data_IF_827968631213
#
_entry.id   IF_827968631213
#
_cell.length_a   1.000
_cell.length_b   1.000
_cell.length_c   1.000
_cell.angle_alpha   90.00
_cell.angle_beta   90.00
_cell.angle_gamma   90.00
#
_symmetry.space_group_name_H-M   'P 1'
#
loop_
_entity.id
_entity.type
_entity.pdbx_description
1 polymer ?
#
# COMPACT_ATOMS: atom_id res chain seq x y z
N UNK A 1 -6.25 2.07 -4.12
CA UNK A 1 -6.39 1.44 -5.72
C UNK A 1 -8.10 1.48 -5.18
N UNK A 2 -8.93 1.01 -3.82
CA UNK A 2 -9.83 0.67 -3.91
C UNK A 2 -10.94 2.39 -3.29
N UNK A 3 -10.08 3.22 -3.14
CA UNK A 3 -10.90 4.57 -2.86
C UNK A 3 -11.16 5.27 -4.11
N UNK A 4 -10.08 5.07 -5.63
CA UNK A 4 -10.11 5.51 -6.69
C UNK A 4 -10.86 4.97 -7.27
N UNK A 5 -11.31 3.72 -7.73
CA UNK A 5 -12.75 2.82 -7.91
C UNK A 5 -13.84 3.60 -7.18
N UNK A 6 -13.90 3.45 -6.22
CA UNK A 6 -15.36 4.36 -5.59
C UNK A 6 -15.46 6.00 -6.03
N UNK A 7 -14.17 6.57 -5.72
CA UNK A 7 -14.42 8.04 -6.14
C UNK A 7 -14.51 8.54 -7.66
N UNK A 8 -14.31 6.72 -8.37
CA UNK A 8 -14.83 7.48 -9.73
C UNK A 8 -16.39 7.14 -10.52
N UNK A 9 -17.15 6.22 -8.85
CA UNK A 9 -18.52 6.04 -9.01
C UNK A 9 -19.02 7.51 -9.28
N UNK A 10 -20.10 7.88 -10.26
CA UNK A 10 -20.74 9.11 -10.06
C UNK A 10 -22.02 9.16 -10.74
N UNK A 11 -23.08 9.32 -9.62
CA UNK A 11 -24.74 9.15 -9.94
C UNK A 11 -24.98 7.47 -10.51
N UNK A 12 -24.18 6.56 -9.88
CA UNK A 12 -24.89 5.41 -10.14
C UNK A 12 -24.15 5.04 -11.54
N UNK A 13 -23.25 5.24 -12.08
CA UNK A 13 -22.52 5.12 -13.22
C UNK A 13 -20.97 5.41 -13.07
N UNK A 14 -20.26 3.95 -13.54
CA UNK A 14 -18.43 4.19 -13.41
C UNK A 14 -18.08 5.18 -14.78
N UNK A 15 -17.24 6.04 -14.28
CA UNK A 15 -16.25 7.21 -14.84
C UNK A 15 -15.34 6.54 -15.35
N UNK A 16 -14.93 6.21 -16.60
CA UNK A 16 -13.61 5.71 -16.72
C UNK A 16 -12.78 6.91 -16.98
N UNK A 17 -13.00 7.95 -17.02
CA UNK A 17 -12.28 8.78 -17.73
C UNK A 17 -11.94 9.72 -16.18
N UNK A 18 -13.00 9.95 -15.19
CA UNK A 18 -12.03 10.17 -14.17
C UNK A 18 -11.46 9.28 -13.53
N UNK A 19 -11.57 7.85 -13.61
CA UNK A 19 -10.61 7.06 -13.35
C UNK A 19 -9.79 7.35 -13.98
N UNK A 20 -8.83 6.70 -15.00
CA UNK A 20 -7.87 6.81 -15.91
C UNK A 20 -7.14 8.04 -15.43
N UNK A 21 -7.72 9.75 -15.24
CA UNK A 21 -7.27 10.68 -14.44
C UNK A 21 -6.66 10.54 -13.03
N UNK A 22 -7.33 10.04 -12.62
CA UNK A 22 -6.82 9.32 -11.15
C UNK A 22 -6.16 8.58 -10.84
N UNK A 23 -5.89 7.21 -11.36
CA UNK A 23 -4.84 6.39 -11.90
C UNK A 23 -3.75 7.10 -12.47
N UNK A 24 -3.45 7.91 -12.97
CA UNK A 24 -2.16 8.82 -13.49
C UNK A 24 -1.51 9.34 -12.80
N UNK A 25 -2.58 10.33 -11.82
CA UNK A 25 -2.27 11.46 -10.83
C UNK A 25 -1.25 10.53 -9.65
N UNK A 26 -1.92 9.18 -8.99
CA UNK A 26 -1.55 7.79 -8.30
C UNK A 26 -0.62 7.83 -8.69
N UNK A 27 0.04 7.68 -9.84
CA UNK A 27 1.04 6.72 -10.58
C UNK A 27 2.37 7.59 -10.08
N UNK A 28 2.24 8.98 -10.28
CA UNK A 28 2.94 10.03 -10.23
C UNK A 28 2.83 10.60 -8.80
N UNK A 29 2.18 10.02 -7.72
CA UNK A 29 2.88 10.56 -6.58
C UNK A 29 3.68 9.53 -5.49
N UNK A 30 4.60 10.31 -5.25
CA UNK A 30 5.75 10.08 -4.67
C UNK A 30 5.29 8.73 -2.93
N UNK A 31 5.96 7.88 -3.12
CA UNK A 31 5.32 7.12 -1.67
C UNK A 31 6.19 7.51 -0.65
N UNK A 32 5.34 8.37 0.64
CA UNK A 32 6.00 7.98 1.79
C UNK A 32 7.57 8.72 1.31
N UNK A 33 8.58 9.37 0.76
CA UNK A 33 9.06 10.30 0.24
C UNK A 33 9.86 9.50 -0.89
N UNK A 34 9.92 8.55 -1.07
CA UNK A 34 10.34 7.87 -1.69
C UNK A 34 9.93 8.30 -3.61
N UNK A 35 10.35 7.43 -4.59
CA UNK A 35 9.90 7.43 -5.97
C UNK A 35 8.43 7.53 -6.12
N UNK A 36 7.81 7.98 -7.06
CA UNK A 36 6.48 7.53 -7.45
C UNK A 36 6.71 6.45 -8.14
N UNK A 37 5.73 5.52 -8.81
CA UNK A 37 5.48 4.25 -8.83
C UNK A 37 6.00 4.78 -10.49
N UNK A 38 5.43 5.73 -11.48
CA UNK A 38 6.17 6.26 -12.60
C UNK A 38 7.59 6.44 -12.65
N UNK A 39 8.26 6.64 -11.67
CA UNK A 39 9.40 6.79 -11.46
C UNK A 39 10.55 5.60 -11.31
N UNK A 40 9.62 4.60 -10.74
CA UNK A 40 10.33 3.56 -10.19
C UNK A 40 10.09 2.93 -11.83
N UNK A 41 9.52 2.52 -12.52
CA UNK A 41 9.14 2.05 -13.83
C UNK A 41 10.10 2.53 -15.02
N UNK A 42 10.36 4.24 -15.10
CA UNK A 42 9.99 4.97 -15.72
C UNK A 42 11.39 5.57 -15.87
N UNK A 43 12.02 5.76 -14.50
CA UNK A 43 12.78 6.43 -14.22
C UNK A 43 12.95 8.31 -14.41
N UNK A 44 11.46 8.23 -14.39
CA UNK A 44 11.02 9.66 -14.67
C UNK A 44 9.78 9.71 -14.19
N UNK A 45 8.98 11.01 -14.07
CA UNK A 45 7.58 11.26 -13.79
C UNK A 45 6.68 11.09 -15.05
N UNK A 46 5.98 10.40 -15.31
CA UNK A 46 4.66 10.69 -16.72
C UNK A 46 4.08 12.15 -16.40
N UNK A 47 3.91 12.87 -17.52
CA UNK A 47 2.72 13.77 -17.74
C UNK A 47 1.89 13.57 -17.33
N UNK A 48 0.91 14.34 -16.58
CA UNK A 48 -0.19 14.48 -15.93
C UNK A 48 -0.86 15.65 -15.96
N UNK A 49 -2.27 16.16 -15.54
CA UNK A 49 -2.74 16.70 -15.42
C UNK A 49 -2.31 18.17 -14.78
N UNK A 50 -1.56 17.58 -13.46
CA UNK A 50 -1.12 19.02 -12.25
C UNK A 50 -0.19 19.88 -13.86
N UNK A 51 -0.17 21.08 -13.78
CA UNK A 51 0.84 21.69 -14.17
C UNK A 51 2.06 21.64 -13.70
N UNK A 52 2.85 20.94 -14.26
CA UNK A 52 4.39 21.14 -14.05
C UNK A 52 5.35 21.51 -14.65
N UNK A 53 6.42 21.87 -14.71
CA UNK A 53 7.63 22.87 -15.30
C UNK A 53 8.04 21.62 -16.16
N UNK A 54 8.59 21.86 -17.30
CA UNK A 54 9.06 20.98 -18.35
C UNK A 54 10.12 20.70 -17.31
N UNK A 55 11.11 21.34 -16.82
CA UNK A 55 12.80 20.82 -16.59
C UNK A 55 12.27 19.68 -15.16
N UNK A 56 11.18 19.56 -14.74
CA UNK A 56 10.83 18.98 -13.51
C UNK A 56 10.73 16.92 -14.31
N UNK A 57 10.79 17.12 -15.60
CA UNK A 57 10.67 15.63 -16.09
C UNK A 57 12.17 15.32 -16.58
N UNK A 58 13.17 16.46 -16.53
CA UNK A 58 14.80 16.58 -17.11
C UNK A 58 15.23 15.28 -16.10
N UNK A 59 15.92 14.44 -16.61
CA UNK A 59 16.91 13.60 -16.07
C UNK A 59 17.71 14.09 -14.70
N UNK A 60 18.66 15.12 -15.40
CA UNK A 60 19.51 15.92 -14.33
C UNK A 60 18.61 16.36 -12.97
N UNK A 61 17.32 16.44 -12.89
CA UNK A 61 16.69 16.81 -11.40
C UNK A 61 16.06 15.69 -10.80
N UNK A 62 16.12 14.46 -11.64
CA UNK A 62 15.60 13.66 -10.63
C UNK A 62 16.91 12.90 -9.70
N UNK A 63 16.44 12.85 -8.70
CA UNK A 63 17.44 12.60 -7.50
C UNK A 63 17.91 11.50 -7.90
N UNK A 64 19.48 11.00 -7.54
CA UNK A 64 20.17 9.64 -8.10
C UNK A 64 19.27 8.17 -7.56
N UNK A 65 18.74 7.31 -7.85
CA UNK A 65 17.93 6.35 -6.93
C UNK A 65 18.30 6.07 -5.59
N UNK A 66 19.85 6.39 -5.43
CA UNK A 66 20.26 5.67 -4.08
C UNK A 66 19.86 6.81 -3.15
N UNK A 67 19.87 7.89 -3.42
CA UNK A 67 19.27 8.99 -1.90
C UNK A 67 17.38 9.05 -1.80
N UNK A 68 16.97 8.27 -2.99
CA UNK A 68 15.27 7.44 -3.15
C UNK A 68 15.46 6.74 -2.20
N UNK A 69 16.30 5.42 -2.16
CA UNK A 69 16.21 4.38 -1.38
C UNK A 69 16.81 4.66 0.10
N UNK A 70 17.52 5.59 0.05
CA UNK A 70 18.15 5.64 1.78
C UNK A 70 16.79 6.07 2.33
N UNK A 71 15.57 7.40 1.57
CA UNK A 71 14.53 8.05 2.41
C UNK A 71 13.52 6.70 2.42
N UNK A 72 13.48 5.93 1.71
CA UNK A 72 12.49 5.06 1.82
C UNK A 72 12.75 3.76 3.04
N UNK A 73 14.17 3.43 3.18
CA UNK A 73 14.68 3.05 4.04
C UNK A 73 13.91 3.09 5.43
N UNK A 74 14.27 4.30 6.08
CA UNK A 74 14.63 5.20 6.80
C UNK A 74 12.67 5.29 7.30
N UNK A 75 12.32 5.74 6.11
CA UNK A 75 10.59 5.67 6.43
C UNK A 75 10.39 4.37 6.63
N UNK A 76 10.58 3.16 6.42
CA UNK A 76 10.26 2.18 6.85
C UNK A 76 10.82 1.49 8.19
N UNK A 77 11.93 1.88 8.50
CA UNK A 77 12.26 2.08 9.90
C UNK A 77 11.50 2.86 10.88
N UNK A 78 11.33 4.14 10.62
CA UNK A 78 10.42 4.93 11.47
C UNK A 78 9.12 4.09 11.53
N UNK A 79 8.58 4.23 10.57
CA UNK A 79 6.92 2.99 10.69
C UNK A 79 7.05 1.64 11.75
N UNK A 80 8.44 0.56 11.33
CA UNK A 80 8.18 0.15 12.23
C UNK A 80 8.90 0.34 13.49
N UNK A 81 9.86 1.06 13.69
CA UNK A 81 9.73 2.09 15.09
C UNK A 81 8.64 2.07 16.05
N UNK A 82 8.15 3.15 15.37
CA UNK A 82 6.58 3.89 15.88
C UNK A 82 5.77 2.58 16.15
N UNK A 83 5.24 1.61 15.01
CA UNK A 83 4.65 0.26 15.45
C UNK A 83 4.92 -0.55 16.29
N UNK A 84 6.28 -0.63 16.46
CA UNK A 84 6.68 -1.80 17.33
C UNK A 84 6.72 -1.20 18.90
N UNK A 85 6.79 0.31 18.83
CA UNK A 85 6.76 0.56 20.73
C UNK A 85 6.07 0.40 21.36
N UNK A 86 4.81 0.33 20.81
CA UNK A 86 3.27 -0.14 21.72
C UNK A 86 3.17 -1.58 21.59
N UNK A 87 3.87 -2.57 20.34
CA UNK A 87 3.35 -3.38 20.39
C UNK A 87 4.37 -4.49 21.09
N UNK A 88 3.74 -5.86 21.74
CA UNK A 88 4.11 -6.72 22.40
C UNK A 88 3.81 -8.59 21.05
N UNK A 89 4.90 -9.13 20.89
CA UNK A 89 5.28 -10.15 20.23
C UNK A 89 4.17 -11.25 20.91
N UNK A 90 3.08 -11.95 20.32
CA UNK A 90 2.20 -12.70 20.30
C UNK A 90 2.70 -14.03 20.29
N UNK A 91 2.90 -15.03 21.15
CA UNK A 91 3.12 -16.63 20.74
C UNK A 91 2.41 -17.00 19.31
N UNK A 92 3.04 -17.98 18.45
CA UNK A 92 2.64 -18.51 17.33
C UNK A 92 1.23 -19.64 18.31
N UNK A 93 -0.11 -19.84 17.04
CA UNK A 93 -0.61 -20.71 17.24
C UNK A 93 0.01 -21.90 16.66
N UNK A 94 -0.60 -22.94 17.46
CA UNK A 94 -0.14 -24.69 17.21
C UNK A 94 -1.10 -25.23 16.42
N UNK A 95 -0.74 -26.62 16.21
CA UNK A 95 -2.34 -27.29 15.30
C UNK A 95 -2.91 -27.87 16.23
N UNK A 96 -3.68 -28.08 16.09
CA UNK A 96 -4.86 -28.48 17.11
C UNK A 96 -5.16 -27.04 18.51
N UNK A 97 -5.10 -26.18 18.42
CA UNK A 97 -5.13 -25.06 19.37
C UNK A 97 -6.78 -24.82 19.08
N UNK A 98 -7.71 -24.43 19.76
CA UNK A 98 -9.39 -23.95 19.46
C UNK A 98 -9.26 -22.45 19.61
N UNK A 99 -9.82 -22.14 18.07
CA UNK A 99 -9.98 -20.60 18.01
C UNK A 99 -11.11 -20.06 17.31
N UNK A 100 -11.82 -18.95 17.67
CA UNK A 100 -12.88 -18.49 16.84
C UNK A 100 -12.22 -17.49 15.37
N UNK A 101 -13.12 -17.48 14.69
CA UNK A 101 -13.12 -17.02 13.43
C UNK A 101 -13.81 -15.84 13.31
N UNK A 102 -13.09 -14.52 13.48
CA UNK A 102 -14.33 -13.52 13.00
C UNK A 102 -15.00 -13.20 11.62
N UNK A 103 -16.11 -13.40 11.90
CA UNK A 103 -17.15 -13.80 10.49
C UNK A 103 -16.53 -12.22 9.87
N UNK A 104 -16.73 -12.32 8.22
CA UNK A 104 -16.12 -11.39 7.67
C UNK A 104 -17.23 -9.65 7.51
N UNK A 105 -18.00 -9.71 7.42
CA UNK A 105 -19.40 -9.24 7.30
C UNK A 105 -19.46 -8.21 8.74
N UNK A 106 -20.24 -9.40 9.46
CA UNK A 106 -20.75 -8.37 10.93
C UNK A 106 -19.81 -8.76 11.77
N UNK A 107 -18.55 -8.97 11.79
CA UNK A 107 -16.96 -8.44 12.31
C UNK A 107 -17.53 -9.27 13.68
N UNK A 108 -18.17 -10.00 13.90
CA UNK A 108 -18.53 -11.30 15.26
C UNK A 108 -17.14 -12.45 15.44
N UNK A 109 -16.90 -12.49 16.28
CA UNK A 109 -16.32 -13.80 16.89
C UNK A 109 -17.06 -15.03 16.76
N UNK A 110 -17.91 -15.44 16.41
CA UNK A 110 -18.71 -16.79 16.28
C UNK A 110 -18.47 -17.86 15.45
N UNK A 111 -17.90 -18.06 14.44
CA UNK A 111 -17.34 -19.44 13.94
C UNK A 111 -15.99 -20.08 14.75
N UNK A 112 -16.10 -21.15 15.54
CA UNK A 112 -15.30 -22.15 15.74
C UNK A 112 -14.59 -22.73 15.14
N UNK A 113 -13.23 -22.97 15.28
CA UNK A 113 -12.58 -23.84 14.76
C UNK A 113 -11.49 -24.04 15.45
N UNK A 114 -10.64 -25.30 14.62
CA UNK A 114 -9.57 -25.85 15.21
C UNK A 114 -8.46 -25.76 14.22
N UNK A 115 -7.04 -25.03 14.45
CA UNK A 115 -5.93 -25.49 13.57
C UNK A 115 -5.77 -26.06 13.48
N UNK A 116 -5.66 -26.68 11.81
CA UNK A 116 -5.40 -27.89 11.52
C UNK A 116 -3.71 -28.17 10.63
N UNK A 117 -3.24 -26.76 10.65
CA UNK A 117 -2.43 -26.20 9.69
C UNK A 117 -1.76 -24.90 9.80
N UNK A 118 -0.15 -24.82 9.83
CA UNK A 118 0.57 -24.09 10.14
C UNK A 118 1.30 -23.28 9.35
N UNK A 119 0.85 -22.38 8.12
CA UNK A 119 1.93 -22.25 6.79
C UNK A 119 2.90 -20.86 7.03
N UNK A 120 3.36 -20.63 6.50
CA UNK A 120 4.37 -19.48 6.22
C UNK A 120 3.69 -18.08 6.70
N UNK A 121 4.43 -17.58 7.47
CA UNK A 121 3.92 -15.52 7.99
C UNK A 121 2.70 -16.34 8.85
N UNK A 122 2.52 -16.41 9.49
CA UNK A 122 1.12 -16.93 10.48
C UNK A 122 0.31 -17.34 10.25
N UNK A 123 0.59 -17.95 8.72
CA UNK A 123 -0.82 -18.25 8.13
C UNK A 123 -1.24 -19.52 8.42
N UNK A 124 -2.73 -19.86 8.97
CA UNK A 124 -3.72 -20.87 9.77
C UNK A 124 -4.37 -21.44 8.94
N UNK A 125 -4.76 -22.42 8.53
CA UNK A 125 -5.66 -23.30 7.97
C UNK A 125 -6.28 -24.32 9.21
#
# INVERSE_FOLDING_TARGET
>A
MKKLIAGSWTSGSFDLDKFGKGLLLFRNAPIAGGASPSQVVFNRPTRDLIPAHRRSFAPEWQKAAGILEKRVLRAKELRTFHYNRTTRPLPALRVGDNVVIQHHRSKRWTTPGVIVEVGAFRDYL
#
